data_IF_684840883645
#
_entry.id   IF_684840883645
#
_cell.length_a   1.000
_cell.length_b   1.000
_cell.length_c   1.000
_cell.angle_alpha   90.00
_cell.angle_beta   90.00
_cell.angle_gamma   90.00
#
_symmetry.space_group_name_H-M   'P 1'
#
loop_
_entity.id
_entity.type
_entity.pdbx_description
1 polymer ?
#
# COMPACT_ATOMS: atom_id res chain seq x y z
N UNK A 1 -33.22 29.69 -15.28
CA UNK A 1 -33.54 28.22 -14.73
C UNK A 1 -33.63 27.30 -15.64
N UNK A 2 -32.54 26.97 -16.38
CA UNK A 2 -32.50 25.57 -16.97
C UNK A 2 -31.67 24.46 -16.00
N UNK A 3 -32.89 23.26 -15.57
CA UNK A 3 -31.74 22.24 -15.03
C UNK A 3 -31.68 21.29 -16.00
N UNK A 4 -30.76 20.93 -16.38
CA UNK A 4 -30.10 19.43 -16.96
C UNK A 4 -30.17 18.14 -16.46
N UNK A 5 -31.13 17.87 -17.00
CA UNK A 5 -31.18 16.16 -16.57
C UNK A 5 -30.22 15.29 -17.19
N UNK A 6 -29.44 15.12 -16.73
CA UNK A 6 -28.44 13.83 -16.67
C UNK A 6 -29.22 12.60 -16.83
N UNK A 7 -29.32 11.83 -18.14
CA UNK A 7 -30.30 10.61 -18.16
C UNK A 7 -29.29 9.81 -17.84
N UNK A 8 -29.13 9.32 -16.17
CA UNK A 8 -28.01 8.47 -16.02
C UNK A 8 -28.99 6.89 -16.90
N UNK A 9 -28.36 6.05 -17.49
CA UNK A 9 -28.63 4.81 -18.20
C UNK A 9 -29.04 4.22 -16.79
N UNK A 10 -30.27 3.18 -16.45
CA UNK A 10 -30.47 2.80 -15.32
C UNK A 10 -30.09 1.24 -15.46
N UNK A 11 -28.67 1.10 -16.10
CA UNK A 11 -28.09 -0.21 -16.16
C UNK A 11 -27.49 -0.10 -14.85
N UNK A 12 -27.23 -1.17 -14.37
CA UNK A 12 -26.42 -1.77 -13.16
C UNK A 12 -24.80 -2.17 -13.68
N UNK A 13 -23.73 -1.07 -13.44
CA UNK A 13 -22.62 -1.60 -14.16
C UNK A 13 -22.17 -2.11 -13.29
N UNK A 14 -20.91 -2.73 -13.40
CA UNK A 14 -20.12 -4.05 -11.78
C UNK A 14 -18.46 -3.55 -12.70
N UNK A 15 -17.86 -4.15 -11.80
CA UNK A 15 -16.60 -3.87 -12.28
C UNK A 15 -15.94 -4.51 -11.51
N UNK A 16 -14.68 -5.36 -11.73
CA UNK A 16 -13.75 -6.70 -11.08
C UNK A 16 -12.41 -6.34 -11.28
N UNK A 17 -11.47 -6.31 -10.80
CA UNK A 17 -10.06 -5.85 -10.76
C UNK A 17 -9.42 -7.24 -10.55
N UNK A 18 -8.07 -7.51 -10.93
CA UNK A 18 -6.98 -8.65 -10.92
C UNK A 18 -5.90 -7.81 -11.41
N UNK A 19 -4.48 -8.58 -10.92
CA UNK A 19 -3.44 -8.16 -11.62
C UNK A 19 -2.69 -10.10 -10.93
N UNK A 20 -1.79 -9.96 -12.25
CA UNK A 20 -0.44 -11.04 -11.87
C UNK A 20 0.60 -10.51 -12.03
N UNK A 21 1.77 -10.35 -11.46
CA UNK A 21 3.02 -10.07 -11.80
C UNK A 21 4.32 -10.62 -11.52
N UNK A 22 5.06 -11.40 -13.14
CA UNK A 22 5.86 -12.42 -12.62
C UNK A 22 7.16 -11.72 -13.73
N UNK A 23 8.19 -12.10 -13.15
CA UNK A 23 9.73 -11.80 -14.43
C UNK A 23 9.54 -13.16 -15.11
N UNK A 24 9.02 -14.23 -14.61
CA UNK A 24 9.01 -15.29 -15.60
C UNK A 24 7.81 -15.49 -16.52
N UNK A 25 7.52 -15.15 -17.47
CA UNK A 25 6.22 -15.26 -18.25
C UNK A 25 5.42 -16.97 -18.21
N UNK A 26 5.79 -17.60 -17.72
CA UNK A 26 6.06 -19.44 -17.60
C UNK A 26 4.74 -19.41 -16.24
N UNK A 27 5.26 -18.65 -15.37
CA UNK A 27 4.90 -18.49 -13.93
C UNK A 27 3.63 -17.32 -13.75
N UNK A 28 3.19 -16.82 -15.16
CA UNK A 28 1.86 -16.00 -14.96
C UNK A 28 0.78 -16.55 -15.07
N UNK A 29 -0.41 -16.31 -13.95
CA UNK A 29 -1.39 -17.27 -14.26
C UNK A 29 -2.65 -16.77 -14.83
N UNK A 30 -2.20 -16.39 -16.23
CA UNK A 30 -3.20 -15.73 -16.94
C UNK A 30 -4.83 -15.98 -16.94
N UNK A 31 -5.00 -17.21 -16.64
CA UNK A 31 -6.78 -17.74 -16.63
C UNK A 31 -7.29 -17.05 -15.51
N UNK A 32 -6.22 -17.26 -13.98
CA UNK A 32 -6.84 -16.74 -12.61
C UNK A 32 -7.04 -15.25 -12.77
N UNK A 33 -5.96 -14.56 -13.59
CA UNK A 33 -5.92 -12.79 -13.45
C UNK A 33 -7.46 -12.42 -14.93
N UNK A 34 -7.58 -13.81 -15.07
CA UNK A 34 -9.12 -13.29 -16.09
C UNK A 34 -10.27 -13.73 -15.22
N UNK A 35 -9.99 -14.52 -14.81
CA UNK A 35 -11.23 -15.39 -13.53
C UNK A 35 -11.96 -14.52 -12.42
N UNK A 36 -10.58 -14.55 -11.89
CA UNK A 36 -10.89 -13.37 -10.41
C UNK A 36 -11.98 -12.14 -10.91
N UNK A 37 -11.68 -10.86 -11.89
CA UNK A 37 -12.45 -10.07 -11.87
C UNK A 37 -13.94 -9.97 -12.80
N UNK A 38 -13.59 -10.95 -13.54
CA UNK A 38 -15.22 -11.73 -13.85
C UNK A 38 -16.05 -12.23 -12.74
N UNK A 39 -15.27 -12.88 -11.81
CA UNK A 39 -16.48 -13.28 -10.83
C UNK A 39 -16.84 -12.34 -9.82
N UNK A 40 -16.01 -11.37 -9.59
CA UNK A 40 -16.11 -9.82 -8.78
C UNK A 40 -16.71 -8.92 -9.38
N UNK A 41 -17.07 -8.55 -10.77
CA UNK A 41 -17.87 -7.96 -11.34
C UNK A 41 -19.39 -8.98 -11.50
N UNK A 42 -19.49 -10.26 -11.65
CA UNK A 42 -21.07 -10.73 -11.38
C UNK A 42 -20.93 -10.84 -10.45
N UNK A 43 -20.61 -10.91 -9.37
CA UNK A 43 -20.66 -10.71 -7.94
C UNK A 43 -21.11 -9.76 -7.39
N UNK A 44 -21.09 -8.49 -8.39
CA UNK A 44 -21.70 -6.86 -7.84
C UNK A 44 -23.21 -6.60 -8.52
N UNK A 45 -23.52 -7.29 -8.83
CA UNK A 45 -24.97 -7.20 -9.31
C UNK A 45 -25.91 -7.25 -8.10
N UNK A 46 -26.93 -6.48 -7.98
CA UNK A 46 -28.00 -6.13 -6.84
C UNK A 46 -26.74 -5.61 -5.64
N UNK A 47 -25.69 -4.87 -6.25
CA UNK A 47 -25.08 -4.20 -5.11
C UNK A 47 -26.11 -3.23 -4.50
N UNK A 48 -25.36 -2.83 -2.96
CA UNK A 48 -26.78 -2.41 -1.96
C UNK A 48 -25.90 -1.35 -1.22
N UNK A 49 -26.21 -0.07 -1.15
CA UNK A 49 -26.25 1.41 -0.05
C UNK A 49 -25.90 0.97 1.07
N UNK A 50 -24.50 0.79 1.50
CA UNK A 50 -24.68 0.95 3.18
C UNK A 50 -24.61 2.29 3.63
N UNK A 51 -24.88 2.34 5.09
CA UNK A 51 -24.73 3.46 5.67
C UNK A 51 -23.96 4.18 5.83
N UNK A 52 -23.44 5.46 6.02
CA UNK A 52 -21.59 5.69 6.31
C UNK A 52 -21.55 5.67 7.69
N UNK A 53 -20.36 4.71 7.76
CA UNK A 53 -20.00 4.70 9.56
C UNK A 53 -18.69 3.81 9.62
N UNK A 54 -18.40 3.76 10.53
CA UNK A 54 -16.79 2.73 10.92
C UNK A 54 -17.55 1.37 11.03
N UNK A 55 -16.75 0.54 10.18
CA UNK A 55 -17.00 -1.08 10.01
C UNK A 55 -15.44 -1.82 10.10
N UNK A 56 -15.76 -2.88 10.72
CA UNK A 56 -14.92 -3.97 10.56
C UNK A 56 -14.05 -3.99 9.08
N UNK A 57 -13.06 -3.91 8.29
CA UNK A 57 -12.43 -4.03 7.30
C UNK A 57 -11.65 -5.23 7.07
N UNK A 58 -11.64 -6.23 5.96
CA UNK A 58 -11.05 -6.87 5.85
C UNK A 58 -10.49 -6.90 4.19
N UNK A 59 -9.00 -6.52 4.04
CA UNK A 59 -8.48 -5.85 2.84
C UNK A 59 -7.82 -6.68 2.28
N UNK A 60 -7.96 -6.80 0.99
CA UNK A 60 -7.40 -8.09 -0.08
C UNK A 60 -5.85 -7.68 -0.13
N UNK A 61 -4.83 -8.45 -0.32
CA UNK A 61 -3.62 -7.79 -1.39
C UNK A 61 -3.37 -6.78 -1.25
N UNK A 62 -4.49 -6.92 -2.99
CA UNK A 62 -4.59 -5.79 -4.07
C UNK A 62 -4.58 -4.34 -3.06
N UNK A 63 -5.39 -4.30 -2.25
CA UNK A 63 -6.37 -3.03 -1.47
C UNK A 63 -5.09 -3.05 -0.51
N UNK A 64 -4.48 -3.68 0.51
CA UNK A 64 -3.06 -3.75 1.07
C UNK A 64 -1.95 -2.73 0.34
N UNK A 65 -1.74 -3.58 -0.98
CA UNK A 65 -0.82 -2.96 -1.85
C UNK A 65 -0.55 -1.63 -2.00
N UNK A 66 -1.61 -0.92 -2.40
CA UNK A 66 -1.84 0.29 -2.84
C UNK A 66 -1.72 1.29 -1.07
N UNK A 67 -2.46 0.25 -0.39
CA UNK A 67 -1.99 1.73 1.28
C UNK A 67 -0.77 1.15 1.54
N UNK A 68 -0.27 0.21 1.73
CA UNK A 68 1.43 0.20 1.69
C UNK A 68 2.67 1.04 1.07
N UNK A 69 2.02 1.19 0.01
CA UNK A 69 2.64 2.42 -0.47
C UNK A 69 2.70 3.97 0.11
N UNK A 70 1.69 3.94 0.71
CA UNK A 70 0.93 5.29 0.82
C UNK A 70 1.53 5.58 2.28
N UNK A 71 2.01 3.98 3.20
CA UNK A 71 2.64 4.24 4.35
C UNK A 71 3.96 4.57 4.23
N UNK A 72 4.63 3.61 3.07
CA UNK A 72 5.94 3.81 3.17
C UNK A 72 6.42 5.36 2.64
N UNK A 73 5.58 5.82 1.53
CA UNK A 73 6.38 6.91 0.82
C UNK A 73 5.90 8.28 2.35
N UNK A 74 4.90 8.15 2.47
CA UNK A 74 4.55 9.26 3.71
C UNK A 74 5.17 9.47 5.39
N UNK A 75 4.93 7.87 5.22
CA UNK A 75 5.86 7.60 6.98
C UNK A 75 7.11 7.85 6.96
N UNK A 76 7.69 6.48 5.73
CA UNK A 76 9.18 6.44 5.98
C UNK A 76 9.97 7.03 5.29
N UNK A 77 10.28 7.97 4.41
CA UNK A 77 10.65 8.70 3.82
C UNK A 77 11.50 10.31 5.01
N UNK A 78 12.97 9.60 5.10
CA UNK A 78 13.55 10.69 5.61
C UNK A 78 13.56 11.82 5.28
N UNK A 79 13.61 11.93 3.86
CA UNK A 79 13.36 13.79 3.63
C UNK A 79 12.06 14.66 4.03
N UNK A 80 11.16 13.33 3.99
CA UNK A 80 9.18 13.71 4.32
C UNK A 80 9.64 14.26 6.03
N UNK A 81 10.15 13.05 6.74
CA UNK A 81 10.28 13.02 7.66
C UNK A 81 10.92 14.84 8.12
N UNK A 82 12.62 15.18 7.71
CA UNK A 82 12.62 16.31 7.74
C UNK A 82 12.25 17.18 7.63
N UNK A 83 11.19 17.27 6.39
CA UNK A 83 10.24 18.31 5.83
C UNK A 83 9.00 18.43 6.72
N UNK A 84 8.38 17.65 8.07
CA UNK A 84 7.53 17.83 8.88
C UNK A 84 6.58 17.25 8.30
N UNK A 85 6.61 16.97 7.11
CA UNK A 85 5.38 16.17 6.08
C UNK A 85 5.11 14.55 6.65
N UNK A 86 6.01 13.58 7.24
CA UNK A 86 5.32 12.43 8.08
C UNK A 86 4.41 12.14 9.12
N UNK A 87 3.96 11.55 9.25
CA UNK A 87 2.93 11.28 10.57
C UNK A 87 3.62 10.53 11.45
N UNK A 88 5.43 9.74 11.04
CA UNK A 88 5.94 9.16 11.83
C UNK A 88 6.82 10.11 12.58
N UNK A 89 7.26 11.23 12.51
CA UNK A 89 7.77 12.33 13.04
C UNK A 89 7.73 12.01 14.47
N UNK A 90 8.87 12.21 15.21
CA UNK A 90 9.54 11.94 16.53
C UNK A 90 8.91 10.35 16.86
N UNK A 91 8.17 9.45 16.28
CA UNK A 91 7.59 8.24 16.75
C UNK A 91 8.62 7.08 16.46
N UNK A 92 9.85 7.20 15.87
CA UNK A 92 10.44 6.09 15.78
C UNK A 92 11.20 5.70 17.40
N UNK A 93 10.99 4.21 17.53
CA UNK A 93 10.82 3.38 18.54
C UNK A 93 9.81 3.12 19.25
N UNK A 94 8.46 3.77 18.73
CA UNK A 94 7.12 4.02 19.14
C UNK A 94 6.44 2.85 18.94
N UNK A 95 5.49 1.73 19.80
CA UNK A 95 4.69 1.27 19.11
C UNK A 95 3.28 1.94 18.65
N UNK A 96 3.19 1.49 17.35
CA UNK A 96 1.89 2.56 16.76
C UNK A 96 0.96 1.22 16.02
N UNK A 97 2.07 0.52 15.75
CA UNK A 97 0.97 -0.18 14.96
C UNK A 97 0.67 -1.69 16.20
N UNK A 98 -0.52 -2.92 15.34
CA UNK A 98 -0.49 -4.07 16.27
C UNK A 98 0.99 -4.53 16.16
N UNK A 99 0.87 -5.62 17.56
CA UNK A 99 2.22 -6.65 17.34
C UNK A 99 2.20 -7.49 16.49
N UNK A 100 1.02 -7.89 15.66
CA UNK A 100 1.03 -8.70 14.87
C UNK A 100 1.22 -8.10 13.21
N UNK A 101 1.79 -6.72 12.97
CA UNK A 101 2.05 -6.34 12.00
C UNK A 101 3.76 -5.86 12.34
N UNK A 102 4.79 -6.91 11.20
CA UNK A 102 5.89 -6.20 10.43
C UNK A 102 5.92 -6.20 9.11
N UNK A 103 6.76 -5.30 9.11
CA UNK A 103 7.12 -4.68 7.78
C UNK A 103 8.34 -4.37 7.57
N UNK A 104 8.78 -4.74 5.88
CA UNK A 104 10.61 -4.08 5.90
C UNK A 104 10.46 -3.77 4.16
N UNK A 105 11.77 -3.28 4.04
CA UNK A 105 11.91 -3.15 2.29
C UNK A 105 12.91 -4.10 2.32
N UNK A 106 13.07 -5.05 1.06
CA UNK A 106 13.81 -6.12 0.86
C UNK A 106 13.89 -5.97 -0.87
N UNK A 107 15.07 -5.26 -1.63
CA UNK A 107 15.29 -5.56 -2.82
C UNK A 107 15.89 -6.84 -3.52
N UNK A 108 16.36 -7.35 -2.96
CA UNK A 108 16.61 -8.69 -2.96
C UNK A 108 15.71 -10.15 -2.68
N UNK A 109 15.02 -10.10 -2.01
CA UNK A 109 13.49 -11.03 -1.91
C UNK A 109 13.26 -11.24 -3.05
N UNK A 110 13.30 -13.06 -2.94
CA UNK A 110 12.53 -13.40 -4.58
C UNK A 110 11.44 -13.28 -4.66
N UNK A 111 10.59 -12.90 -3.94
CA UNK A 111 9.02 -12.35 -3.88
C UNK A 111 9.01 -11.25 -4.78
N UNK A 112 10.14 -10.28 -4.59
CA UNK A 112 9.53 -9.20 -5.31
C UNK A 112 9.80 -8.97 -7.04
N UNK A 113 8.68 -9.03 -7.52
CA UNK A 113 8.98 -8.76 -9.04
C UNK A 113 9.95 -8.03 -9.45
N UNK A 114 10.09 -6.46 -9.19
CA UNK A 114 10.41 -5.82 -9.43
C UNK A 114 11.57 -5.41 -8.84
N UNK A 115 12.86 -5.78 -8.95
CA UNK A 115 13.94 -6.19 -8.26
C UNK A 115 15.07 -4.45 -8.59
N UNK A 116 15.02 -3.78 -7.82
CA UNK A 116 16.01 -2.59 -7.94
C UNK A 116 17.13 -3.00 -7.01
N UNK A 117 18.55 -3.09 -7.49
CA UNK A 117 19.73 -3.10 -6.35
C UNK A 117 20.57 -2.34 -6.23
N UNK A 118 20.05 -0.74 -7.21
CA UNK A 118 20.77 0.38 -6.96
C UNK A 118 20.13 1.31 -6.88
N UNK A 119 20.18 2.28 -5.76
CA UNK A 119 19.24 3.47 -6.02
C UNK A 119 19.55 4.34 -7.23
N UNK A 120 18.96 5.37 -7.47
CA UNK A 120 19.20 6.75 -8.62
C UNK A 120 20.38 7.25 -8.23
N UNK A 121 21.10 6.94 -7.36
CA UNK A 121 22.35 7.75 -6.75
C UNK A 121 23.59 6.77 -6.87
N UNK A 122 23.16 5.44 -7.58
CA UNK A 122 24.11 4.10 -7.43
C UNK A 122 24.46 3.67 -6.37
N UNK A 123 23.71 3.82 -4.95
CA UNK A 123 24.05 3.38 -3.96
C UNK A 123 23.44 1.73 -3.89
N UNK A 124 24.01 0.73 -3.08
CA UNK A 124 23.56 -0.38 -3.30
C UNK A 124 22.35 -0.29 -1.93
N UNK A 125 21.68 -1.15 -2.45
CA UNK A 125 20.10 -0.74 -1.08
C UNK A 125 20.76 -1.63 0.09
N UNK A 126 20.09 -1.47 1.08
CA UNK A 126 20.33 -2.27 2.59
C UNK A 126 18.78 -2.84 2.73
N UNK A 127 18.65 -3.78 3.06
CA UNK A 127 17.29 -4.45 3.40
C UNK A 127 16.66 -3.33 4.69
N UNK A 128 15.77 -3.12 4.68
CA UNK A 128 15.36 -2.03 5.88
C UNK A 128 14.11 -2.59 7.27
N UNK A 129 14.62 -2.79 8.33
CA UNK A 129 13.54 -2.70 8.82
C UNK A 129 12.70 -0.96 9.14
N UNK A 130 11.57 -1.98 8.90
CA UNK A 130 10.47 -0.32 8.88
C UNK A 130 9.49 -0.43 10.30
N UNK A 131 8.81 -1.38 10.52
CA UNK A 131 8.08 -1.83 11.57
C UNK A 131 8.09 -3.20 12.05
N UNK A 132 8.76 -3.64 13.17
CA UNK A 132 8.86 -4.35 13.68
C UNK A 132 8.09 -5.04 15.14
N UNK A 133 7.25 -5.89 15.24
CA UNK A 133 5.91 -6.06 16.15
C UNK A 133 5.11 -5.04 16.26
N UNK A 134 4.68 -4.13 15.72
CA UNK A 134 4.19 -2.62 15.95
C UNK A 134 5.00 -1.63 15.85
N UNK A 135 6.30 -2.04 16.31
CA UNK A 135 7.38 -0.85 16.99
C UNK A 135 8.26 -0.26 15.66
N UNK A 136 7.64 1.46 15.25
CA UNK A 136 8.53 2.13 14.25
C UNK A 136 9.67 1.67 14.32
N UNK A 137 10.50 1.62 13.10
CA UNK A 137 12.09 1.18 13.49
C UNK A 137 13.36 2.24 12.92
N UNK A 138 13.48 2.08 11.80
CA UNK A 138 13.90 2.91 10.86
C UNK A 138 13.42 3.92 9.62
N UNK A 139 14.15 4.99 8.77
CA UNK A 139 13.70 5.46 7.56
C UNK A 139 14.39 5.20 6.66
N UNK A 140 13.62 5.58 5.57
CA UNK A 140 14.24 5.72 4.07
C UNK A 140 15.87 6.65 4.03
N UNK A 141 16.43 6.28 3.39
CA UNK A 141 17.58 7.72 3.61
C UNK A 141 18.15 7.70 2.17
N UNK A 142 18.27 8.80 1.52
CA UNK A 142 19.66 8.52 0.35
C UNK A 142 20.41 9.59 0.90
N UNK A 143 21.59 9.83 0.13
CA UNK A 143 23.15 10.39 0.15
C UNK A 143 22.82 12.05 1.08
N UNK A 144 22.01 12.66 0.73
CA UNK A 144 21.73 14.10 1.51
C UNK A 144 20.89 13.78 2.95
N UNK A 145 19.95 13.31 2.77
CA UNK A 145 19.54 12.98 4.16
C UNK A 145 20.18 12.58 4.77
N UNK A 146 21.11 11.65 4.61
CA UNK A 146 21.77 10.57 5.33
C UNK A 146 22.71 11.53 6.05
N UNK A 147 23.29 12.35 5.53
CA UNK A 147 24.69 13.49 5.71
C UNK A 147 23.89 14.40 6.53
N UNK A 148 22.81 14.29 6.49
CA UNK A 148 21.78 15.70 7.51
C UNK A 148 21.84 15.00 8.85
N UNK A 149 21.50 13.65 9.00
CA UNK A 149 21.26 13.29 10.44
C UNK A 149 22.60 11.94 10.84
N UNK A 150 23.88 12.52 10.23
CA UNK A 150 24.91 11.84 10.30
C UNK A 150 24.93 10.61 10.24
N UNK A 151 24.09 9.66 9.13
CA UNK A 151 23.79 8.15 9.44
C UNK A 151 24.76 7.75 7.76
N UNK A 152 24.67 6.92 7.57
CA UNK A 152 24.65 6.05 6.16
C UNK A 152 23.57 6.02 5.38
N UNK A 153 23.78 6.28 4.06
CA UNK A 153 22.76 5.94 2.97
C UNK A 153 22.11 4.83 2.83
N UNK A 154 20.73 4.32 3.07
CA UNK A 154 20.05 3.01 2.56
C UNK A 154 20.00 2.25 0.80
N UNK A 155 20.34 3.23 0.05
CA UNK A 155 20.17 3.43 -0.96
C UNK A 155 19.07 3.43 -1.72
N UNK A 156 18.21 4.33 -0.48
CA UNK A 156 16.36 4.57 -1.08
C UNK A 156 16.35 5.39 -2.44
N UNK A 157 17.18 6.51 -2.65
CA UNK A 157 16.81 7.39 -3.32
C UNK A 157 15.64 6.69 -4.97
N UNK A 158 14.67 7.54 -4.92
CA UNK A 158 14.80 6.98 -6.28
C UNK A 158 13.35 8.54 -6.61
N UNK A 159 12.60 8.33 -7.85
CA UNK A 159 12.04 9.05 -8.56
C UNK A 159 10.78 9.09 -8.39
N UNK A 160 9.47 9.58 -7.54
CA UNK A 160 8.08 9.68 -7.87
C UNK A 160 7.61 10.81 -8.48
N UNK A 161 6.90 11.02 -9.20
CA UNK A 161 6.16 12.09 -10.11
C UNK A 161 6.81 13.36 -10.33
N UNK A 162 8.00 13.03 -10.48
CA UNK A 162 8.85 14.27 -11.28
C UNK A 162 9.81 14.46 -9.42
N UNK A 163 9.30 14.17 -8.41
CA UNK A 163 10.27 14.36 -6.99
C UNK A 163 11.13 13.41 -7.03
N UNK A 164 12.73 13.68 -6.76
CA UNK A 164 13.42 12.61 -5.72
C UNK A 164 13.36 13.04 -4.10
N UNK A 165 13.32 11.56 -3.71
CA UNK A 165 13.55 11.42 -2.84
C UNK A 165 13.90 9.84 -1.83
N UNK A 166 13.79 9.61 -0.95
CA UNK A 166 14.03 8.25 0.05
C UNK A 166 12.38 7.54 -0.47
N UNK A 167 12.96 6.44 -0.78
CA UNK A 167 11.42 5.73 -1.08
C UNK A 167 11.69 4.30 -0.64
N UNK A 168 11.23 3.65 0.04
CA UNK A 168 11.37 2.41 0.74
C UNK A 168 9.78 1.43 -0.47
N UNK A 169 10.70 1.24 -1.93
CA UNK A 169 9.51 0.50 -2.80
C UNK A 169 9.86 -1.04 -2.41
N UNK A 170 10.09 -2.05 -2.20
CA UNK A 170 9.68 -3.26 -2.31
C UNK A 170 9.79 -3.67 -0.75
N UNK A 171 8.20 -3.48 -0.26
CA UNK A 171 7.43 -3.79 0.80
C UNK A 171 7.22 -5.31 0.60
N UNK A 172 7.90 -5.46 1.68
CA UNK A 172 7.29 -7.36 2.25
C UNK A 172 6.32 -6.60 3.57
N UNK A 173 5.58 -7.71 3.93
CA UNK A 173 4.75 -7.88 5.42
C UNK A 173 4.90 -9.36 5.47
N UNK A 174 4.95 -9.20 6.90
CA UNK A 174 4.98 -10.11 7.43
C UNK A 174 3.37 -11.23 7.18
N UNK A 175 3.20 -12.67 6.89
CA UNK A 175 2.33 -13.09 6.98
C UNK A 175 1.98 -13.76 8.20
N UNK A 176 0.32 -13.44 8.19
CA UNK A 176 -0.69 -14.36 9.48
C UNK A 176 -0.52 -15.44 8.78
N UNK A 177 -1.17 -16.33 9.95
CA UNK A 177 -2.38 -17.89 9.84
C UNK A 177 -3.46 -17.93 9.08
N UNK A 178 -4.67 -17.43 9.10
CA UNK A 178 -5.96 -16.96 8.84
C UNK A 178 -5.71 -16.64 7.48
N UNK A 179 -6.93 -17.75 6.71
CA UNK A 179 -7.18 -17.59 5.42
C UNK A 179 -7.81 -16.28 5.25
N UNK A 180 -8.56 -16.10 4.20
CA UNK A 180 -9.77 -15.32 3.87
C UNK A 180 -11.07 -15.43 4.17
N UNK A 181 -11.14 -16.77 3.99
CA UNK A 181 -12.77 -17.20 4.75
C UNK A 181 -12.69 -17.30 5.72
N UNK A 182 -11.40 -17.94 6.84
CA UNK A 182 -11.40 -17.56 8.06
C UNK A 182 -12.03 -16.34 8.64
N UNK A 183 -11.10 -15.14 8.04
CA UNK A 183 -11.42 -13.85 8.39
C UNK A 183 -12.89 -13.41 8.08
N UNK A 184 -13.59 -13.86 7.11
CA UNK A 184 -14.69 -13.45 6.69
C UNK A 184 -15.62 -14.40 7.56
N UNK A 185 -15.44 -15.40 8.16
CA UNK A 185 -16.42 -16.21 8.87
C UNK A 185 -16.81 -15.51 10.10
N UNK A 186 -15.71 -15.22 10.72
CA UNK A 186 -15.22 -14.53 11.92
C UNK A 186 -15.94 -13.14 11.74
N UNK A 187 -15.82 -12.19 11.12
CA UNK A 187 -16.58 -11.20 11.02
C UNK A 187 -17.90 -10.95 10.64
N UNK A 188 -18.58 -10.45 11.66
CA UNK A 188 -19.97 -10.77 11.97
C UNK A 188 -20.85 -9.56 11.13
N UNK A 189 -19.95 -8.40 11.18
CA UNK A 189 -20.21 -7.16 10.27
C UNK A 189 -19.19 -6.28 9.60
N UNK A 190 -18.90 -6.60 8.37
CA UNK A 190 -18.05 -6.13 7.90
C UNK A 190 -18.02 -5.94 6.08
N UNK A 191 -16.87 -5.04 5.93
CA UNK A 191 -16.74 -4.80 4.59
C UNK A 191 -15.37 -5.68 4.08
N UNK A 192 -15.39 -6.56 2.73
CA UNK A 192 -14.40 -6.88 2.40
C UNK A 192 -14.15 -5.70 1.04
N UNK A 193 -13.17 -5.04 0.99
CA UNK A 193 -12.80 -4.34 -0.11
C UNK A 193 -11.23 -5.02 -0.33
N UNK A 194 -11.80 -5.01 -1.80
CA UNK A 194 -10.67 -5.77 -2.92
C UNK A 194 -9.71 -5.13 -3.35
N UNK A 195 -10.46 -3.77 -3.53
CA UNK A 195 -9.02 -2.99 -4.40
C UNK A 195 -9.70 -1.54 -3.77
N UNK A 196 -8.97 -0.85 -4.14
CA UNK A 196 -9.31 1.13 -3.44
C UNK A 196 -8.67 1.49 -4.86
N UNK A 197 -9.97 1.82 -5.28
CA UNK A 197 -9.51 3.43 -6.54
C UNK A 197 -9.36 4.98 -5.83
N UNK A 198 -8.75 5.44 -6.98
CA UNK A 198 -8.58 6.94 -6.66
C UNK A 198 -8.07 6.94 -5.50
N UNK A 199 -6.95 6.46 -4.25
CA UNK A 199 -6.24 6.81 -3.19
C UNK A 199 -5.84 8.05 -3.68
N UNK A 200 -5.74 8.90 -2.57
CA UNK A 200 -5.12 10.04 -1.90
C UNK A 200 -4.79 10.45 -0.27
N UNK A 201 -3.66 11.10 -0.25
CA UNK A 201 -3.66 11.33 1.01
C UNK A 201 -4.01 12.79 1.24
N UNK A 202 -5.04 12.67 2.09
CA UNK A 202 -5.97 14.02 2.24
C UNK A 202 -5.18 14.61 3.54
N UNK A 203 -4.42 14.13 4.25
CA UNK A 203 -3.34 15.06 5.07
C UNK A 203 -2.38 13.89 5.75
N UNK A 204 -1.28 13.87 4.91
CA UNK A 204 -0.07 13.19 5.25
C UNK A 204 0.45 12.78 6.32
N UNK A 205 0.31 14.31 7.01
CA UNK A 205 1.28 14.58 8.38
C UNK A 205 0.79 13.91 9.56
N UNK A 206 -0.93 13.89 9.25
CA UNK A 206 -1.71 12.98 9.98
C UNK A 206 -2.20 11.27 10.09
N UNK A 207 -1.14 11.30 8.56
CA UNK A 207 -1.60 9.22 8.36
C UNK A 207 -2.81 9.14 7.60
N UNK A 208 -3.75 10.50 6.93
CA UNK A 208 -5.35 10.31 6.88
C UNK A 208 -5.05 10.18 5.15
N UNK A 209 -5.42 8.94 4.80
CA UNK A 209 -5.92 8.79 3.55
C UNK A 209 -7.33 8.50 3.40
N UNK A 210 -7.54 8.50 1.45
CA UNK A 210 -8.87 7.87 1.31
C UNK A 210 -9.19 7.22 0.05
N UNK A 211 -9.78 6.53 0.12
CA UNK A 211 -9.70 5.51 -1.29
C UNK A 211 -10.97 5.18 -1.94
N UNK A 212 -11.68 4.90 -3.10
CA UNK A 212 -12.88 5.06 -3.19
C UNK A 212 -12.52 2.96 -3.29
N UNK A 213 -13.93 2.60 -2.91
CA UNK A 213 -14.31 0.90 -3.01
C UNK A 213 -15.08 0.41 -3.64
#
# INVERSE_FOLDING_TARGET
MQKKNARYDETEETAGWSADNNRDFSKLHVQTVAEKPTRKATNGFGMKNIEPGDYEVILEPAAVAGFMFFISYFGFSALLYLDYISFLRDKIGEKLFSEKFTMWDDAYDSRIPYRTFFDDEEQPKTQLELVQKGIVKNLAYDTLTATKDGVTTTGHNGRFRGRSLPIASHILVEEGTASLEEMIAETKNGILVTHFHYQNAVNPTKGIFTGLM
#
